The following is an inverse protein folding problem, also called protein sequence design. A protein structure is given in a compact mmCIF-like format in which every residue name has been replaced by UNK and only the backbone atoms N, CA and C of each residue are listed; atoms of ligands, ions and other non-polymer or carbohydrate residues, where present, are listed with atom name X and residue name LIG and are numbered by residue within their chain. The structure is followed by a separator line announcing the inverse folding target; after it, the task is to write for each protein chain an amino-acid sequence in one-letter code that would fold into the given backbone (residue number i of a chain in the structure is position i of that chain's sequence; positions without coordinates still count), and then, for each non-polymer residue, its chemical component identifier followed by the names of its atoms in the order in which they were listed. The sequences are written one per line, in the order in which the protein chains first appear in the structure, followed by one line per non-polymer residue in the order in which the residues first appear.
data_IF_579326114548
#
_entry.id   IF_579326114548
#
_cell.length_a   1.000
_cell.length_b   1.000
_cell.length_c   1.000
_cell.angle_alpha   90.00
_cell.angle_beta   90.00
_cell.angle_gamma   90.00
#
_symmetry.space_group_name_H-M   'P 1'
#
loop_
_entity.id
_entity.type
_entity.pdbx_description
1 polymer ?
#
# COMPACT_ATOMS: atom_id res chain seq x y z
N UNK A 1 9.94 4.06 -22.69
CA UNK A 1 9.99 2.98 -21.68
C UNK A 1 8.49 2.00 -21.64
N UNK A 2 8.36 0.98 -21.26
CA UNK A 2 7.52 0.01 -21.38
C UNK A 2 6.40 0.29 -20.09
N UNK A 3 5.76 1.06 -20.06
CA UNK A 3 4.91 0.73 -18.96
C UNK A 3 3.26 0.56 -19.25
N UNK A 4 3.10 -0.63 -20.26
CA UNK A 4 1.99 -0.62 -20.60
C UNK A 4 1.36 -1.79 -19.44
N UNK A 5 0.19 -2.07 -19.00
CA UNK A 5 -0.19 -3.06 -17.92
C UNK A 5 -1.56 -4.08 -18.76
N UNK A 6 -1.63 -3.66 -20.13
CA UNK A 6 -2.77 -4.30 -20.66
C UNK A 6 -2.55 -5.32 -20.39
N UNK A 7 -3.82 -6.28 -20.60
CA UNK A 7 -4.20 -7.67 -19.93
C UNK A 7 -3.60 -8.15 -18.58
N UNK A 8 -2.93 -7.30 -18.03
CA UNK A 8 -2.59 -7.69 -16.13
C UNK A 8 -4.04 -7.05 -15.42
N UNK A 9 -3.65 -8.36 -14.49
CA UNK A 9 -5.50 -7.88 -13.35
C UNK A 9 -4.14 -7.63 -12.55
N UNK A 10 -5.40 -6.60 -11.65
CA UNK A 10 -4.21 -5.95 -9.88
C UNK A 10 -5.40 -6.25 -9.42
N UNK A 11 -4.20 -6.52 -8.05
CA UNK A 11 -5.47 -6.33 -6.45
C UNK A 11 -4.82 -5.38 -5.92
N UNK A 12 -6.11 -4.69 -5.56
CA UNK A 12 -5.31 -2.98 -4.88
C UNK A 12 -6.06 -3.12 -3.30
N UNK A 13 -4.94 -3.42 -2.39
CA UNK A 13 -5.82 -2.95 -1.29
C UNK A 13 -6.27 -1.85 -0.84
N UNK A 14 -7.13 -1.74 0.29
CA UNK A 14 -7.16 0.06 0.65
C UNK A 14 -7.84 0.76 -0.11
N UNK A 15 -8.47 0.88 -1.17
CA UNK A 15 -8.64 1.39 -2.59
C UNK A 15 -9.65 2.46 -2.38
N UNK A 16 -10.27 2.15 -2.23
CA UNK A 16 -11.82 2.73 -1.61
C UNK A 16 -11.61 4.57 -1.86
N UNK A 17 -10.14 4.85 -1.33
CA UNK A 17 -9.73 6.69 -1.28
C UNK A 17 -8.35 6.85 -1.16
N UNK A 18 -8.01 7.78 -1.25
CA UNK A 18 -6.30 8.20 -0.96
C UNK A 18 -5.38 7.72 -2.22
N UNK A 19 -4.26 7.07 -1.11
CA UNK A 19 -2.57 6.27 -1.83
C UNK A 19 -3.58 5.41 -2.50
N UNK A 20 -4.31 4.06 -1.61
CA UNK A 20 -5.28 2.81 -2.61
C UNK A 20 -5.68 3.17 -3.38
N UNK A 21 -6.65 3.96 -3.74
CA UNK A 21 -7.39 4.70 -4.47
C UNK A 21 -6.92 5.65 -5.86
N UNK A 22 -5.52 5.83 -5.91
CA UNK A 22 -4.98 6.64 -6.67
C UNK A 22 -3.47 5.57 -7.50
N UNK A 23 -3.24 4.81 -6.39
CA UNK A 23 -2.47 3.80 -7.38
C UNK A 23 -3.62 2.79 -8.14
N UNK A 24 -5.21 2.49 -7.89
CA UNK A 24 -5.78 1.65 -8.68
C UNK A 24 -6.09 2.85 -10.22
N UNK A 25 -6.22 3.77 -10.04
CA UNK A 25 -6.34 4.72 -10.79
C UNK A 25 -4.97 4.94 -11.93
N UNK A 26 -3.89 5.05 -11.22
CA UNK A 26 -2.62 5.03 -12.55
C UNK A 26 -2.85 3.66 -13.22
N UNK A 27 -3.07 2.53 -12.35
CA UNK A 27 -3.19 1.10 -13.18
C UNK A 27 -4.26 0.85 -13.65
N UNK A 28 -5.13 1.62 -13.70
CA UNK A 28 -5.89 1.51 -14.91
C UNK A 28 -6.06 2.40 -16.09
N UNK A 29 -4.87 3.59 -15.83
CA UNK A 29 -4.44 4.35 -17.13
C UNK A 29 -3.44 3.87 -17.89
N UNK A 30 -3.29 2.96 -17.26
CA UNK A 30 -1.70 1.93 -17.64
C UNK A 30 -2.46 0.96 -18.62
N UNK A 31 -3.68 0.52 -17.95
CA UNK A 31 -4.24 -0.50 -18.86
C UNK A 31 -4.39 -1.87 -18.16
N UNK A 32 -4.32 -2.19 -17.06
CA UNK A 32 -4.81 -2.86 -15.70
C UNK A 32 -6.31 -3.62 -15.45
N UNK A 33 -6.88 -4.42 -15.54
CA UNK A 33 -8.05 -4.62 -15.04
C UNK A 33 -7.88 -4.90 -13.32
N UNK A 34 -8.49 -3.46 -12.82
CA UNK A 34 -8.17 -3.39 -11.14
C UNK A 34 -9.66 -3.88 -10.40
N UNK A 35 -8.97 -5.36 -9.17
CA UNK A 35 -10.00 -5.14 -8.15
C UNK A 35 -9.65 -4.69 -7.17
N UNK A 36 -10.05 -3.68 -6.22
CA UNK A 36 -10.69 -2.87 -5.54
C UNK A 36 -10.78 -4.04 -4.43
N UNK A 37 -10.16 -3.62 -3.30
CA UNK A 37 -10.30 -4.25 -1.87
C UNK A 37 -10.32 -3.09 -1.02
N UNK A 38 -11.71 -3.33 0.28
CA UNK A 38 -11.95 -1.87 1.00
C UNK A 38 -13.01 -2.17 2.04
N UNK A 39 -13.18 -1.92 3.27
CA UNK A 39 -14.58 -2.41 3.96
C UNK A 39 -15.55 -1.98 3.63
N UNK A 40 -15.81 -0.71 3.06
CA UNK A 40 -17.18 0.27 2.39
C UNK A 40 -17.10 0.30 1.11
N UNK A 41 -18.75 -0.04 0.78
CA UNK A 41 -18.94 -0.93 -0.13
C UNK A 41 -19.28 0.24 -1.16
N UNK A 42 -20.25 1.33 -0.84
CA UNK A 42 -20.87 2.57 -1.38
C UNK A 42 -19.40 3.48 -1.61
N UNK A 43 -18.47 3.44 -1.24
CA UNK A 43 -17.34 3.88 -1.64
C UNK A 43 -16.29 3.42 -2.89
N UNK A 44 -16.50 1.92 -2.65
CA UNK A 44 -15.75 1.03 -3.34
C UNK A 44 -16.54 1.00 -4.92
N UNK A 45 -17.91 0.99 -4.59
CA UNK A 45 -18.53 1.46 -6.40
C UNK A 45 -18.36 2.46 -6.99
N UNK A 46 -18.08 3.58 -6.19
CA UNK A 46 -17.79 5.35 -6.63
C UNK A 46 -16.77 4.99 -7.39
N UNK A 47 -15.79 4.46 -6.54
CA UNK A 47 -14.04 3.97 -6.89
C UNK A 47 -13.83 3.50 -8.09
N UNK A 48 -14.46 2.23 -8.61
CA UNK A 48 -14.44 1.95 -9.69
C UNK A 48 -15.15 2.29 -10.66
N UNK A 49 -16.09 3.05 -10.72
CA UNK A 49 -16.73 3.32 -11.93
C UNK A 49 -16.11 4.44 -12.54
N UNK A 50 -15.34 5.05 -11.43
CA UNK A 50 -14.34 6.37 -12.05
C UNK A 50 -13.14 6.41 -12.66
N UNK A 51 -12.64 4.35 -12.41
CA UNK A 51 -11.63 4.25 -13.36
C UNK A 51 -11.38 4.03 -14.76
N UNK A 52 -10.45 4.34 -15.19
CA UNK A 52 -10.60 4.36 -16.87
C UNK A 52 -10.90 3.49 -17.44
N UNK A 53 -11.96 2.57 -18.53
CA UNK A 53 -12.03 1.60 -19.57
C UNK A 53 -11.49 2.12 -20.48
N UNK A 54 -10.40 3.40 -21.02
CA UNK A 54 -10.53 3.32 -22.39
C UNK A 54 -9.79 2.45 -23.52
N UNK A 55 -9.33 1.43 -22.95
CA UNK A 55 -8.50 0.55 -23.53
C UNK A 55 -9.49 -0.85 -23.38
N UNK A 56 -10.31 -0.98 -22.60
CA UNK A 56 -11.86 -2.24 -22.53
C UNK A 56 -11.14 -2.80 -21.46
N UNK A 57 -10.68 -2.15 -20.37
CA UNK A 57 -10.32 -2.64 -18.62
C UNK A 57 -11.58 -2.77 -18.13
N UNK A 58 -11.74 -4.28 -17.28
CA UNK A 58 -12.62 -4.61 -16.72
C UNK A 58 -12.44 -4.04 -14.92
N UNK A 59 -12.87 -3.86 -14.48
CA UNK A 59 -12.80 -3.10 -12.75
C UNK A 59 -13.69 -4.08 -11.98
N UNK A 60 -13.26 -4.78 -11.12
CA UNK A 60 -14.53 -4.88 -9.86
C UNK A 60 -14.14 -4.74 -8.78
N UNK A 61 -14.83 -4.88 -7.51
CA UNK A 61 -14.67 -4.59 -5.51
C UNK A 61 -14.98 -5.65 -5.60
N UNK A 62 -14.51 -5.87 -4.06
CA UNK A 62 -14.94 -6.74 -2.76
C UNK A 62 -15.06 -6.01 -1.63
N UNK A 63 -16.28 -5.35 -0.67
CA UNK A 63 -16.10 -5.34 0.48
C UNK A 63 -15.61 -6.06 1.32
N UNK A 64 -14.38 -5.84 1.79
CA UNK A 64 -14.02 -7.12 3.20
C UNK A 64 -13.34 -6.30 3.87
N UNK A 65 -13.40 -6.57 5.56
CA UNK A 65 -12.33 -6.09 6.64
C UNK A 65 -11.03 -7.28 6.39
N UNK A 66 -9.82 -6.67 6.74
CA UNK A 66 -8.70 -7.17 6.81
C UNK A 66 -8.03 -7.46 8.16
N UNK A 67 -9.66 -7.41 9.07
CA UNK A 67 -9.42 -7.63 10.33
C UNK A 67 -9.78 -9.07 10.46
N UNK A 68 -10.73 -9.48 9.10
CA UNK A 68 -11.47 -10.77 9.39
C UNK A 68 -10.36 -11.55 8.08
N UNK A 69 -9.48 -12.81 8.64
CA UNK A 69 -8.41 -12.95 7.94
C UNK A 69 -9.26 -14.57 7.27
N UNK A 70 -10.34 -14.95 7.67
CA UNK A 70 -10.59 -16.24 6.87
C UNK A 70 -11.53 -15.31 5.94
N UNK A 71 -12.43 -14.64 6.10
CA UNK A 71 -13.27 -13.85 4.98
C UNK A 71 -11.95 -13.84 3.56
N UNK A 72 -10.60 -12.75 4.24
CA UNK A 72 -9.75 -12.58 3.08
C UNK A 72 -9.41 -13.91 2.73
N UNK A 73 -9.05 -15.10 3.02
CA UNK A 73 -8.51 -16.07 2.48
C UNK A 73 -9.33 -16.71 1.68
N UNK A 74 -10.72 -17.09 2.02
CA UNK A 74 -11.72 -17.28 1.06
C UNK A 74 -12.27 -16.34 0.03
N UNK A 75 -11.81 -15.02 0.17
CA UNK A 75 -12.47 -13.91 -0.97
C UNK A 75 -10.52 -14.41 -2.21
N UNK A 76 -9.98 -14.22 -1.69
CA UNK A 76 -8.48 -14.67 -2.43
C UNK A 76 -8.66 -15.87 -3.25
N UNK A 77 -9.01 -16.64 -2.57
CA UNK A 77 -8.88 -17.83 -3.35
C UNK A 77 -10.08 -17.81 -4.46
N UNK A 78 -11.33 -16.83 -4.05
CA UNK A 78 -12.41 -17.34 -4.89
C UNK A 78 -11.65 -16.59 -6.36
N UNK A 79 -11.09 -14.90 -6.13
CA UNK A 79 -10.62 -14.00 -7.31
C UNK A 79 -9.68 -15.49 -8.09
N UNK A 80 -8.47 -15.87 -7.58
CA UNK A 80 -7.41 -16.49 -8.18
C UNK A 80 -7.97 -18.11 -9.21
N UNK A 81 -9.31 -18.42 -8.35
CA UNK A 81 -9.69 -19.57 -9.44
C UNK A 81 -10.42 -19.54 -10.01
N UNK A 82 -10.58 -18.19 -10.59
CA UNK A 82 -11.46 -17.32 -11.93
C UNK A 82 -10.24 -16.63 -12.83
N UNK A 83 -9.43 -16.30 -12.23
CA UNK A 83 -8.41 -15.45 -12.81
C UNK A 83 -6.91 -15.17 -12.81
N UNK A 84 -5.41 -15.00 -13.23
CA UNK A 84 -4.25 -15.11 -12.86
C UNK A 84 -4.32 -13.66 -12.33
N UNK A 85 -3.65 -13.08 -10.65
CA UNK A 85 -3.45 -11.96 -10.51
C UNK A 85 -1.90 -11.66 -10.80
N UNK A 86 -1.79 -10.81 -11.98
CA UNK A 86 -0.28 -10.17 -11.91
C UNK A 86 0.32 -9.57 -11.17
N UNK A 87 -0.71 -8.49 -10.73
CA UNK A 87 -0.15 -7.29 -9.92
C UNK A 87 -0.56 -7.16 -8.24
N UNK A 88 0.07 -7.22 -6.99
CA UNK A 88 -0.77 -7.03 -5.58
C UNK A 88 -0.36 -5.90 -4.94
N UNK A 89 -0.68 -4.85 -4.90
CA UNK A 89 -1.13 -3.60 -4.15
C UNK A 89 -1.10 -3.92 -2.63
N UNK A 90 -0.36 -4.29 -1.75
CA UNK A 90 -0.28 -4.36 0.17
C UNK A 90 -0.54 -2.96 -0.02
N UNK A 91 -1.90 -2.67 0.62
CA UNK A 91 -2.23 -1.12 1.46
C UNK A 91 -3.13 -1.73 2.00
N UNK A 92 -3.10 -0.90 3.43
CA UNK A 92 -4.47 -1.20 4.13
C UNK A 92 -4.08 0.09 5.12
N UNK A 93 -5.34 0.81 6.20
CA UNK A 93 -5.33 1.38 6.96
C UNK A 93 -3.95 1.24 8.13
N UNK A 94 -3.56 2.41 8.36
CA UNK A 94 -2.51 2.20 9.57
C UNK A 94 -3.31 2.43 10.78
N UNK A 95 -2.30 1.49 12.08
CA UNK A 95 -2.69 1.21 13.65
C UNK A 95 -2.89 2.63 14.17
N UNK A 96 -3.35 2.50 15.16
CA UNK A 96 -3.55 3.53 16.50
C UNK A 96 -2.56 4.23 16.68
N UNK A 97 -1.89 5.62 16.38
CA UNK A 97 -1.13 6.17 16.61
C UNK A 97 -1.31 6.34 18.37
N UNK A 98 0.23 6.47 18.97
CA UNK A 98 0.68 6.60 20.34
C UNK A 98 2.11 6.12 20.40
N UNK A 99 2.17 6.16 21.89
CA UNK A 99 3.53 5.89 22.62
C UNK A 99 3.96 4.37 22.65
N UNK A 100 4.89 3.74 22.27
CA UNK A 100 4.90 2.63 22.49
C UNK A 100 4.61 1.45 23.59
N UNK A 101 5.05 2.34 24.72
CA UNK A 101 5.17 1.67 26.15
C UNK A 101 3.73 1.90 26.56
N UNK A 102 2.82 2.37 25.99
CA UNK A 102 1.36 2.55 26.31
C UNK A 102 0.34 1.33 25.63
N UNK A 103 1.16 0.91 24.60
CA UNK A 103 0.35 0.30 23.34
C UNK A 103 0.24 -0.95 23.91
N UNK A 104 -0.93 -1.83 23.57
CA UNK A 104 -1.11 -3.11 24.27
C UNK A 104 -0.68 -4.33 23.29
N UNK A 105 -0.68 -5.65 23.94
CA UNK A 105 -0.63 -6.63 23.05
C UNK A 105 -1.64 -7.05 21.59
N UNK A 106 -3.15 -6.45 21.94
CA UNK A 106 -4.17 -6.88 21.01
C UNK A 106 -3.82 -5.69 20.24
N UNK A 107 -3.27 -4.17 20.52
CA UNK A 107 -3.05 -3.37 19.23
C UNK A 107 -1.24 -3.91 18.05
N UNK A 108 -0.81 -4.77 18.83
CA UNK A 108 0.22 -5.33 18.15
C UNK A 108 0.21 -6.44 17.17
N UNK A 109 -0.85 -7.45 18.23
CA UNK A 109 -1.67 -8.52 17.35
C UNK A 109 -2.66 -8.01 16.37
N UNK A 110 -3.47 -7.27 16.21
CA UNK A 110 -4.39 -6.98 15.36
C UNK A 110 -3.44 -5.93 14.14
N UNK A 111 -2.27 -5.02 14.45
CA UNK A 111 -1.35 -4.71 13.30
C UNK A 111 -0.67 -5.53 12.59
N UNK A 112 -0.29 -6.71 13.45
CA UNK A 112 0.39 -7.96 12.84
C UNK A 112 -0.20 -8.62 11.83
N UNK A 113 -1.78 -9.05 12.17
CA UNK A 113 -2.59 -9.23 11.66
C UNK A 113 -2.68 -9.02 10.47
N UNK A 114 -3.44 -7.51 10.53
CA UNK A 114 -3.49 -6.55 9.40
C UNK A 114 -2.92 -6.58 8.28
N UNK A 115 -1.44 -5.88 8.94
CA UNK A 115 -0.44 -6.02 7.67
C UNK A 115 0.70 -6.63 7.52
N UNK A 116 0.99 -7.75 8.10
CA UNK A 116 1.70 -8.71 7.40
C UNK A 116 0.96 -9.95 7.70
N UNK A 117 0.06 -10.79 8.34
CA UNK A 117 -0.74 -12.13 7.65
C UNK A 117 -1.54 -11.90 6.68
N UNK A 118 -2.23 -11.12 6.26
CA UNK A 118 -3.00 -10.37 5.78
C UNK A 118 -2.46 -10.95 4.00
N UNK A 119 -1.03 -9.30 4.05
CA UNK A 119 -0.02 -9.43 3.05
C UNK A 119 0.21 -10.63 2.72
N UNK A 120 0.40 -11.73 3.75
CA UNK A 120 1.03 -12.96 3.36
C UNK A 120 0.23 -13.47 2.78
N UNK A 121 -1.31 -13.71 3.55
CA UNK A 121 -2.31 -14.61 2.42
C UNK A 121 -2.39 -14.33 1.10
N UNK A 122 -2.66 -13.15 1.10
CA UNK A 122 -2.90 -12.38 -0.42
C UNK A 122 -1.58 -12.71 -1.40
N UNK A 123 -0.65 -12.69 -1.24
CA UNK A 123 0.39 -13.12 -1.60
C UNK A 123 0.94 -14.52 -2.09
N UNK A 124 0.76 -15.62 -0.79
CA UNK A 124 0.67 -16.83 -1.21
C UNK A 124 -0.16 -17.23 -1.94
N UNK A 125 -1.64 -16.85 -2.38
CA UNK A 125 -3.02 -16.94 -3.41
C UNK A 125 -2.20 -16.29 -4.37
N UNK A 126 -1.36 -15.66 -4.79
CA UNK A 126 -1.54 -15.15 -5.86
C UNK A 126 0.22 -15.47 -6.98
N UNK A 127 0.71 -16.06 -5.97
CA UNK A 127 2.41 -16.10 -6.24
C UNK A 127 2.16 -17.62 -7.56
N UNK A 128 1.30 -18.45 -7.48
CA UNK A 128 1.25 -19.68 -8.07
C UNK A 128 0.87 -18.97 -9.70
N UNK A 129 0.13 -18.51 -10.20
CA UNK A 129 -0.38 -17.55 -11.23
C UNK A 129 0.48 -17.28 -11.94
N UNK A 130 1.26 -15.73 -10.85
CA UNK A 130 2.75 -15.48 -11.20
C UNK A 130 3.48 -16.16 -11.90
N UNK A 131 4.18 -16.81 -11.51
CA UNK A 131 5.28 -17.98 -11.60
C UNK A 131 4.95 -18.63 -12.74
N UNK A 132 3.52 -19.04 -12.97
CA UNK A 132 2.89 -19.52 -14.34
C UNK A 132 2.99 -18.40 -15.42
N UNK A 133 2.91 -17.60 -15.50
CA UNK A 133 2.80 -16.50 -16.73
C UNK A 133 4.12 -15.62 -16.62
N UNK A 134 5.49 -15.90 -15.83
CA UNK A 134 6.25 -15.81 -15.80
C UNK A 134 6.48 -14.17 -15.56
N UNK A 135 5.91 -13.79 -14.93
CA UNK A 135 5.09 -12.13 -14.73
C UNK A 135 4.37 -12.16 -12.94
N UNK A 136 5.41 -11.18 -12.47
CA UNK A 136 4.24 -10.84 -10.93
C UNK A 136 4.90 -9.50 -10.29
N UNK A 137 4.51 -8.58 -10.01
CA UNK A 137 4.34 -7.37 -9.19
C UNK A 137 4.24 -7.15 -7.53
N UNK A 138 4.42 -7.67 -6.52
CA UNK A 138 4.03 -7.11 -5.36
C UNK A 138 5.06 -6.08 -5.00
N UNK A 139 4.18 -4.79 -4.07
CA UNK A 139 4.14 -3.81 -3.83
C UNK A 139 3.20 -3.44 -2.84
N UNK A 140 4.35 -3.15 -1.67
CA UNK A 140 3.69 -3.21 -0.21
C UNK A 140 3.74 -1.36 0.39
N UNK A 141 3.09 -1.16 0.72
CA UNK A 141 2.56 0.21 0.65
C UNK A 141 3.03 0.56 2.15
N UNK A 142 4.05 0.41 3.07
CA UNK A 142 4.40 0.82 4.26
C UNK A 142 4.53 2.43 4.79
N UNK A 143 6.08 2.82 4.95
CA UNK A 143 6.25 4.22 5.52
C UNK A 143 7.16 4.53 5.55
N UNK A 144 8.13 5.27 5.83
CA UNK A 144 9.29 6.22 5.73
C UNK A 144 9.36 5.53 7.37
N UNK A 145 8.78 5.01 8.20
CA UNK A 145 9.23 4.61 9.39
C UNK A 145 10.27 3.50 9.56
N UNK A 146 10.56 2.29 8.31
CA UNK A 146 11.45 1.48 8.16
C UNK A 146 12.64 2.04 7.91
N UNK A 147 13.09 3.42 7.57
CA UNK A 147 14.13 4.02 7.67
C UNK A 147 14.48 4.61 8.96
N UNK A 148 13.53 5.22 9.26
CA UNK A 148 13.94 6.13 10.59
C UNK A 148 12.96 6.28 11.26
N UNK A 149 12.58 5.57 12.79
CA UNK A 149 11.18 5.69 13.36
C UNK A 149 10.64 6.99 13.53
N UNK A 150 9.56 6.61 13.26
CA UNK A 150 8.39 8.02 13.98
C UNK A 150 7.83 8.12 14.98
N UNK A 151 7.66 9.21 15.91
CA UNK A 151 7.72 9.24 17.00
C UNK A 151 6.19 9.28 17.21
N UNK A 152 5.98 8.27 18.27
CA UNK A 152 4.26 8.43 18.44
C UNK A 152 3.53 7.48 17.66
N UNK A 153 4.49 6.75 17.00
CA UNK A 153 3.82 5.31 15.80
C UNK A 153 4.39 3.50 16.39
N UNK A 154 4.63 3.82 17.33
CA UNK A 154 5.44 2.88 18.18
C UNK A 154 4.69 1.33 17.04
N UNK A 155 3.47 0.79 17.18
CA UNK A 155 3.11 -0.29 16.98
C UNK A 155 3.32 -0.53 15.47
N UNK A 156 2.93 0.77 14.94
CA UNK A 156 3.29 0.96 13.33
C UNK A 156 4.82 0.89 12.82
N UNK A 157 5.38 1.53 13.37
CA UNK A 157 6.92 1.27 13.27
C UNK A 157 7.42 -0.11 13.28
N UNK A 158 7.45 -0.76 14.49
CA UNK A 158 7.41 -2.41 14.87
C UNK A 158 6.77 -3.17 13.04
N UNK A 159 5.51 -2.64 13.43
CA UNK A 159 5.22 -3.79 12.15
C UNK A 159 5.35 -3.20 10.85
N UNK A 160 5.92 -2.19 9.99
CA UNK A 160 6.14 -2.04 9.14
C UNK A 160 7.59 -2.25 8.83
N UNK A 161 8.57 -2.58 9.82
CA UNK A 161 10.04 -3.21 9.40
C UNK A 161 9.60 -4.87 9.62
N UNK A 162 9.30 -5.07 10.44
CA UNK A 162 8.56 -6.49 9.87
C UNK A 162 8.00 -6.96 8.48
N UNK A 163 7.05 -6.52 7.53
CA UNK A 163 7.06 -5.99 6.73
C UNK A 163 8.18 -6.20 5.53
N UNK A 164 8.86 -4.85 5.32
CA UNK A 164 9.64 -4.81 4.82
C UNK A 164 10.88 -5.97 4.92
N UNK A 165 11.02 -6.44 5.94
CA UNK A 165 12.21 -7.83 6.38
C UNK A 165 11.41 -8.81 5.28
N UNK A 166 9.80 -9.10 5.55
CA UNK A 166 9.44 -9.77 4.90
C UNK A 166 9.25 -9.83 3.04
N UNK A 167 9.48 -8.73 2.96
CA UNK A 167 9.37 -8.23 1.33
C UNK A 167 10.40 -8.61 0.88
N UNK A 168 11.60 -8.55 1.53
CA UNK A 168 13.20 -8.61 0.89
C UNK A 168 13.57 -10.06 1.07
N UNK A 169 12.75 -11.21 2.08
CA UNK A 169 13.01 -12.52 1.40
C UNK A 169 12.52 -12.88 0.36
N UNK A 170 11.12 -12.69 0.07
CA UNK A 170 10.00 -12.66 -1.18
C UNK A 170 10.91 -12.40 -2.11
N UNK A 171 11.71 -11.52 -2.43
CA UNK A 171 12.09 -10.75 -3.05
C UNK A 171 13.44 -12.01 -3.91
N UNK A 172 14.10 -12.16 -2.90
CA UNK A 172 14.97 -13.09 -2.97
C UNK A 172 14.83 -14.54 -3.74
N UNK A 173 13.84 -14.79 -2.95
CA UNK A 173 12.84 -16.01 -3.56
C UNK A 173 12.20 -16.50 -4.80
N UNK A 174 11.95 -15.18 -5.03
CA UNK A 174 10.70 -15.28 -6.60
C UNK A 174 11.31 -14.40 -7.43
N UNK A 175 12.06 -13.79 -7.20
CA UNK A 175 13.07 -13.36 -8.19
C UNK A 175 13.01 -13.80 -9.17
N UNK A 176 13.91 -15.22 -9.54
CA UNK A 176 13.75 -16.44 -10.52
C UNK A 176 12.63 -16.57 -11.16
N UNK A 177 11.50 -16.27 -10.69
CA UNK A 177 10.51 -16.55 -11.80
C UNK A 177 9.99 -15.55 -12.31
N UNK A 178 10.41 -14.02 -12.29
CA UNK A 178 10.09 -13.41 -12.84
C UNK A 178 9.11 -12.15 -12.35
N UNK A 179 9.29 -12.45 -10.39
CA UNK A 179 8.54 -11.97 -9.90
C UNK A 179 9.52 -11.00 -8.98
N UNK A 180 8.99 -9.28 -9.04
CA UNK A 180 9.42 -8.67 -8.17
C UNK A 180 8.51 -8.02 -6.53
N UNK A 181 9.56 -7.95 -5.84
CA UNK A 181 8.59 -7.76 -4.31
C UNK A 181 9.54 -6.51 -3.54
N UNK A 182 8.87 -5.21 -3.88
CA UNK A 182 9.51 -3.72 -3.48
C UNK A 182 8.10 -3.32 -2.43
N UNK A 183 8.85 -2.46 -1.95
CA UNK A 183 8.23 -1.46 -0.74
C UNK A 183 8.37 -0.01 -1.19
N UNK A 184 6.98 0.78 -1.56
CA UNK A 184 6.40 1.96 -1.10
C UNK A 184 6.85 2.80 -0.20
N UNK A 185 7.54 4.11 0.18
CA UNK A 185 7.65 4.25 1.83
C UNK A 185 6.91 5.76 1.81
N UNK A 186 5.15 6.00 1.90
CA UNK A 186 5.06 7.17 1.74
C UNK A 186 5.39 8.09 2.81
N UNK A 187 5.51 9.38 2.83
CA UNK A 187 5.79 10.25 3.49
C UNK A 187 4.59 10.59 3.95
N UNK A 188 4.37 12.41 4.91
CA UNK A 188 3.36 13.22 5.01
C UNK A 188 2.31 13.31 3.70
N UNK A 189 1.31 12.68 3.18
CA UNK A 189 0.77 12.71 2.32
C UNK A 189 -0.80 13.01 2.23
N UNK A 190 -1.40 14.27 1.46
CA UNK A 190 -2.57 14.91 1.58
C UNK A 190 -3.92 13.80 1.74
N UNK A 191 -3.93 12.87 2.72
CA UNK A 191 -4.89 12.52 2.85
C UNK A 191 -5.88 11.92 3.90
N UNK A 192 -7.40 11.67 4.40
CA UNK A 192 -7.87 11.84 5.38
C UNK A 192 -6.92 11.12 6.55
N UNK A 193 -6.45 9.70 6.33
CA UNK A 193 -5.51 9.43 7.58
C UNK A 193 -4.30 10.77 8.01
N UNK A 194 -3.84 11.03 7.27
CA UNK A 194 -3.26 12.14 8.07
C UNK A 194 -3.71 13.43 8.64
N UNK A 195 -4.92 13.95 7.56
CA UNK A 195 -5.95 14.81 8.59
C UNK A 195 -6.34 14.55 10.15
N UNK A 196 -6.78 13.05 10.02
CA UNK A 196 -6.42 12.23 11.44
C UNK A 196 -5.56 12.20 12.60
N UNK A 197 -4.18 11.84 11.74
CA UNK A 197 -3.36 12.09 12.76
C UNK A 197 -2.52 13.40 13.22
N UNK A 198 -2.70 14.07 12.25
CA UNK A 198 -2.91 15.83 12.67
C UNK A 198 -3.91 16.46 13.51
N UNK A 199 -4.87 15.99 13.53
CA UNK A 199 -6.18 16.27 14.61
C UNK A 199 -5.53 15.79 16.06
N UNK A 200 -5.46 14.28 16.08
CA UNK A 200 -5.24 13.52 17.04
C UNK A 200 -3.61 14.21 17.67
N UNK A 201 -2.43 14.90 17.34
CA UNK A 201 -1.70 15.26 17.61
C UNK A 201 -1.91 16.51 17.93
N UNK A 202 -2.44 17.24 17.59
CA UNK A 202 -2.69 18.75 18.23
C UNK A 202 -3.60 18.84 19.25
N UNK A 203 -4.47 18.14 19.35
CA UNK A 203 -5.00 17.56 20.93
C UNK A 203 -4.21 16.92 21.68
N UNK A 204 -3.36 16.25 21.45
CA UNK A 204 -2.53 15.47 22.83
C UNK A 204 -1.38 16.27 23.10
N UNK A 205 -0.78 17.24 22.12
CA UNK A 205 -0.27 18.44 22.43
C UNK A 205 -0.90 20.09 22.79
N UNK A 206 -2.09 19.94 22.66
CA UNK A 206 -2.89 20.79 23.14
C UNK A 206 -2.53 22.97 22.45
N UNK A 207 -2.77 22.25 21.25
CA UNK A 207 -1.86 23.06 20.48
C UNK A 207 -2.98 23.51 19.05
N UNK A 208 -3.02 24.03 18.07
CA UNK A 208 -3.77 24.13 17.13
C UNK A 208 -3.11 23.24 15.59
N UNK A 209 -4.57 22.79 15.15
CA UNK A 209 -4.35 22.42 13.75
C UNK A 209 -2.98 22.40 12.65
N UNK A 210 -3.63 23.64 12.59
CA UNK A 210 -2.70 24.72 11.82
C UNK A 210 -1.07 24.91 12.25
N UNK A 211 -0.61 24.36 13.41
CA UNK A 211 0.85 24.73 14.13
C UNK A 211 1.05 23.59 13.89
N UNK A 212 0.27 22.23 14.22
CA UNK A 212 0.94 20.83 14.01
C UNK A 212 0.80 20.71 12.47
N UNK A 213 0.28 21.26 11.51
CA UNK A 213 0.40 21.24 10.10
C UNK A 213 1.90 21.60 9.42
N UNK A 214 1.99 22.93 10.24
CA UNK A 214 3.10 23.89 9.68
C UNK A 214 4.26 23.25 10.36
N UNK A 215 4.53 22.39 11.40
CA UNK A 215 5.68 22.13 12.20
C UNK A 215 5.75 20.67 11.06
N UNK A 216 4.97 20.07 10.98
CA UNK A 216 5.26 18.39 10.24
C UNK A 216 5.76 18.95 8.17
N UNK A 217 5.30 20.20 8.02
CA UNK A 217 5.82 20.64 6.90
C UNK A 217 7.03 21.35 6.73
N UNK A 218 7.24 22.08 7.92
CA UNK A 218 8.40 22.76 8.29
C UNK A 218 10.00 21.52 8.08
N UNK A 219 9.52 20.29 8.76
CA UNK A 219 10.60 18.92 8.87
C UNK A 219 10.77 18.47 7.03
N UNK A 220 9.75 18.93 6.33
CA UNK A 220 10.03 18.56 4.83
C UNK A 220 10.60 19.23 3.75
N UNK A 221 11.92 18.99 3.53
CA UNK A 221 12.42 19.66 2.29
C UNK A 221 11.99 20.29 1.65
N UNK A 222 10.97 19.66 1.11
CA UNK A 222 9.90 19.97 -0.19
C UNK A 222 8.95 20.89 0.07
N UNK A 223 9.10 21.63 1.34
CA UNK A 223 7.68 22.29 2.24
C UNK A 223 6.67 21.59 1.91
N UNK A 224 5.83 20.93 1.69
CA UNK A 224 4.47 20.53 1.68
C UNK A 224 4.28 18.83 1.94
N UNK A 225 3.09 18.54 2.00
CA UNK A 225 2.95 17.09 1.99
C UNK A 225 2.44 16.85 0.12
N UNK A 226 3.24 15.07 0.71
CA UNK A 226 2.96 14.41 -0.70
C UNK A 226 1.55 14.58 -1.48
N UNK A 227 1.46 14.55 -2.84
CA UNK A 227 0.27 14.06 -3.35
C UNK A 227 -0.48 12.70 -3.17
N UNK A 228 -1.58 11.82 -2.93
CA UNK A 228 -1.53 10.48 -3.24
C UNK A 228 -1.14 10.10 -4.67
N UNK A 229 -1.18 10.96 -5.62
CA UNK A 229 -0.57 10.86 -6.97
C UNK A 229 0.55 10.67 -7.61
N UNK A 230 1.80 10.70 -6.27
CA UNK A 230 2.68 10.74 -6.76
C UNK A 230 3.48 9.55 -5.77
N UNK A 231 2.83 9.27 -4.54
CA UNK A 231 2.98 8.21 -4.08
C UNK A 231 2.50 7.01 -5.15
N UNK A 232 1.58 6.63 -5.76
CA UNK A 232 0.70 6.23 -7.36
C UNK A 232 1.52 5.92 -8.12
N UNK A 233 2.44 7.15 -8.65
CA UNK A 233 3.23 7.27 -10.29
C UNK A 233 4.63 5.89 -9.90
N UNK A 234 5.28 5.96 -8.28
CA UNK A 234 6.39 5.26 -7.98
C UNK A 234 5.53 3.72 -8.01
N UNK A 235 4.42 3.57 -7.74
CA UNK A 235 3.83 2.15 -7.40
C UNK A 235 3.57 1.33 -8.89
N UNK A 236 3.00 2.29 -9.45
CA UNK A 236 2.72 1.85 -11.15
C UNK A 236 3.70 1.76 -11.93
N UNK A 237 4.98 2.53 -11.57
CA UNK A 237 6.48 1.95 -12.27
C UNK A 237 6.64 0.91 -11.54
N UNK A 238 6.19 0.68 -10.48
CA UNK A 238 6.84 -0.98 -9.94
C UNK A 238 6.19 -1.67 -10.31
N UNK A 239 5.17 -1.63 -10.71
CA UNK A 239 4.20 -2.31 -11.35
C UNK A 239 4.11 -2.95 -12.75
N UNK A 240 4.94 -2.05 -13.36
CA UNK A 240 5.19 -2.20 -14.83
C UNK A 240 6.50 -2.93 -15.44
N UNK A 241 6.44 -3.26 -16.90
CA UNK A 241 7.69 -4.13 -17.59
C UNK A 241 9.09 -3.46 -17.29
N UNK A 242 9.21 -1.97 -17.05
CA UNK A 242 10.01 -1.37 -16.95
C UNK A 242 11.03 -1.52 -15.46
N UNK A 243 10.13 -1.73 -14.81
CA UNK A 243 10.44 -2.25 -13.28
C UNK A 243 11.32 -3.74 -13.21
N UNK A 244 11.61 -4.58 -13.71
CA UNK A 244 11.71 -5.57 -14.41
C UNK A 244 12.62 -5.94 -12.97
N UNK A 245 13.63 -5.10 -13.29
CA UNK A 245 15.06 -5.47 -12.54
C UNK A 245 15.25 -4.61 -11.05
N UNK A 246 14.22 -3.72 -10.73
CA UNK A 246 13.79 -3.36 -9.59
C UNK A 246 13.37 -4.50 -8.61
N UNK A 247 13.86 -4.68 -7.38
CA UNK A 247 13.37 -6.25 -7.08
C UNK A 247 14.17 -5.47 -5.60
N UNK A 248 13.26 -5.92 -4.46
CA UNK A 248 13.76 -6.44 -3.10
C UNK A 248 14.32 -4.58 -2.24
N UNK A 249 13.91 -3.56 -3.08
CA UNK A 249 13.93 -2.06 -2.35
C UNK A 249 12.94 -1.18 -1.54
N UNK A 250 13.46 -0.20 -1.34
CA UNK A 250 12.34 0.12 -0.27
C UNK A 250 12.68 1.75 -0.57
N UNK A 251 11.94 2.25 -1.28
CA UNK A 251 11.78 3.72 -1.82
C UNK A 251 10.87 4.72 -1.60
N UNK A 252 11.26 5.50 -0.68
CA UNK A 252 10.85 6.81 0.43
C UNK A 252 10.24 7.65 -1.08
N UNK A 253 9.03 8.16 -0.69
CA UNK A 253 8.31 8.85 -1.35
C UNK A 253 7.89 10.34 -0.33
N UNK A 254 8.99 11.24 0.02
CA UNK A 254 8.80 11.70 1.38
C UNK A 254 8.86 12.89 1.22
N UNK A 255 9.10 13.90 0.19
CA UNK A 255 9.63 15.39 -0.49
C UNK A 255 11.32 15.39 0.01
N UNK A 256 11.75 14.39 0.82
CA UNK A 256 13.29 14.75 1.47
C UNK A 256 13.50 14.52 2.52
N UNK A 257 12.75 14.08 3.41
CA UNK A 257 12.26 14.01 4.80
C UNK A 257 12.99 12.74 5.64
N UNK A 258 13.04 11.49 5.06
CA UNK A 258 14.46 10.78 5.63
C UNK A 258 15.63 11.13 5.42
N UNK A 259 16.08 11.46 6.41
CA UNK A 259 17.81 11.58 6.70
C UNK A 259 18.52 10.72 6.06
N UNK A 260 17.95 9.54 6.21
CA UNK A 260 19.40 8.20 5.67
C UNK A 260 19.11 8.02 3.96
N UNK A 261 20.14 7.72 3.29
CA UNK A 261 20.06 6.99 1.94
C UNK A 261 19.63 5.27 2.13
#
# INVERSE_FOLDING_TARGET
MNLSLEGKNAIVGGSSQGIGYAIAEELAIMGANCILLARNEENLKVAVSQLDISIRQSHSYHAIDFNNIEAVRSLVKKITSQQTIHILINNSGGPKAGPIVDATEEEFLQAFNQHLIVNHILTTAVVGGMKKDGYGRIINIISTSVKTPLKNLGVSNTIRWSVASWAKTLANELGQFGITVNNVLPGSTATERNSSLIEANAKRQNISVEDVKKKMIDEIPAKRFGDPTEIAAVAAFLASPAASYVNGVSIPVDGGRTPST
#
